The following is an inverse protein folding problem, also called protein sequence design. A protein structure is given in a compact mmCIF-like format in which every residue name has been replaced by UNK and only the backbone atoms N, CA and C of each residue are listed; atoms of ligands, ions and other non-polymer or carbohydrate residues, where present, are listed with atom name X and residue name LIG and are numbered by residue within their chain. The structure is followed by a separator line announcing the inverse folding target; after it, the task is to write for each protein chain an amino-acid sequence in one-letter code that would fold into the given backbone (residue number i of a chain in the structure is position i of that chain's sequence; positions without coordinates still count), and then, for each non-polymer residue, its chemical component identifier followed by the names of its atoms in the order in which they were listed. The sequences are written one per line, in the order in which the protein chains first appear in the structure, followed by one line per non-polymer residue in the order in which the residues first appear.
data_IF_019526520454
#
_entry.id   IF_019526520454
#
_cell.length_a   1.000
_cell.length_b   1.000
_cell.length_c   1.000
_cell.angle_alpha   90.00
_cell.angle_beta   90.00
_cell.angle_gamma   90.00
#
_symmetry.space_group_name_H-M   'P 1'
#
loop_
_entity.id
_entity.type
_entity.pdbx_description
1 polymer ?
#
# COMPACT_ATOMS: atom_id res chain seq x y z
N UNK A 1 11.13 -2.26 3.48
CA UNK A 1 9.72 -2.03 3.76
C UNK A 1 9.02 -1.44 2.53
N UNK A 2 7.69 -1.44 2.57
CA UNK A 2 6.90 -0.91 1.47
C UNK A 2 5.41 -0.95 1.80
N UNK A 3 5.03 -0.28 2.88
CA UNK A 3 3.63 -0.25 3.30
C UNK A 3 2.76 0.35 2.21
N UNK A 4 3.36 1.13 1.33
CA UNK A 4 2.62 1.76 0.23
C UNK A 4 2.34 0.76 -0.89
N UNK A 5 1.65 -0.32 -0.54
CA UNK A 5 1.31 -1.36 -1.51
C UNK A 5 0.01 -2.05 -1.13
N UNK A 6 -0.15 -2.34 0.15
CA UNK A 6 -1.35 -3.02 0.64
C UNK A 6 -2.45 -2.00 0.94
N UNK A 7 -2.06 -0.76 1.19
CA UNK A 7 -3.02 0.29 1.50
C UNK A 7 -3.73 0.77 0.23
N UNK A 8 -2.99 0.87 -0.86
CA UNK A 8 -3.55 1.30 -2.13
C UNK A 8 -4.83 0.53 -2.46
N UNK A 9 -5.77 1.20 -3.10
CA UNK A 9 -7.04 0.57 -3.47
C UNK A 9 -7.91 1.55 -4.28
N UNK A 10 -7.41 1.94 -5.44
CA UNK A 10 -8.13 2.86 -6.31
C UNK A 10 -7.33 3.17 -7.57
#
# INVERSE_FOLDING_TARGET
RLKWVRIWRR
#
